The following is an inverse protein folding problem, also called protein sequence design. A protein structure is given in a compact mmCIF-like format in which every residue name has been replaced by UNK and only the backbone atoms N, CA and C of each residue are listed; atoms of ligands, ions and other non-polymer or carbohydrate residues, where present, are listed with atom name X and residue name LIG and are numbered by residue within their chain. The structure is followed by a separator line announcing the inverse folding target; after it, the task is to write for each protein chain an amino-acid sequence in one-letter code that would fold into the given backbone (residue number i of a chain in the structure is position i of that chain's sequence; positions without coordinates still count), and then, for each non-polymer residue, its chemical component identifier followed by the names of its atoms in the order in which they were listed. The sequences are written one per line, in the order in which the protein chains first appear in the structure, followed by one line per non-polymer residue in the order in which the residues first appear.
data_IF_159632931180
#
_entry.id   IF_159632931180
#
_cell.length_a   1.000
_cell.length_b   1.000
_cell.length_c   1.000
_cell.angle_alpha   90.00
_cell.angle_beta   90.00
_cell.angle_gamma   90.00
#
_symmetry.space_group_name_H-M   'P 1'
#
loop_
_entity.id
_entity.type
_entity.pdbx_description
1 polymer ?
#
# COMPACT_ATOMS: atom_id res chain seq x y z
N UNK A 1 37.89 -15.46 -19.19
CA UNK A 1 36.79 -15.90 -19.56
C UNK A 1 36.17 -15.88 -18.37
N UNK A 2 36.41 -17.05 -16.95
CA UNK A 2 35.54 -17.58 -16.23
C UNK A 2 35.56 -15.79 -15.19
N UNK A 3 36.28 -15.82 -15.05
CA UNK A 3 36.43 -14.42 -13.96
C UNK A 3 35.65 -13.06 -14.65
N UNK A 4 35.40 -13.13 -15.43
CA UNK A 4 34.88 -12.07 -16.49
C UNK A 4 33.58 -12.35 -16.74
N UNK A 5 32.82 -13.76 -16.80
CA UNK A 5 31.56 -14.07 -16.63
C UNK A 5 31.40 -13.97 -15.20
N UNK A 6 32.03 -14.46 -14.10
CA UNK A 6 31.87 -14.24 -12.84
C UNK A 6 31.20 -12.78 -12.48
N UNK A 7 32.16 -11.73 -12.79
CA UNK A 7 32.57 -10.45 -12.67
C UNK A 7 30.70 -9.99 -13.13
N UNK A 8 30.54 -10.27 -14.53
CA UNK A 8 29.12 -9.79 -14.92
C UNK A 8 27.70 -10.24 -14.40
N UNK A 9 28.06 -11.29 -14.21
CA UNK A 9 26.90 -11.81 -12.98
C UNK A 9 27.02 -11.38 -11.34
N UNK A 10 27.97 -10.88 -10.99
CA UNK A 10 27.83 -10.14 -10.11
C UNK A 10 27.15 -8.58 -10.42
N UNK A 11 27.80 -8.35 -11.37
CA UNK A 11 27.33 -7.12 -11.55
C UNK A 11 25.28 -6.55 -11.60
N UNK A 12 25.11 -7.74 -13.00
CA UNK A 12 23.92 -8.03 -13.39
C UNK A 12 22.86 -8.37 -11.52
N UNK A 13 23.46 -8.85 -10.82
CA UNK A 13 22.33 -9.48 -9.92
C UNK A 13 22.02 -8.14 -8.81
N UNK A 14 23.45 -6.90 -8.81
CA UNK A 14 23.56 -6.22 -8.13
C UNK A 14 22.67 -4.69 -8.40
N UNK A 15 22.85 -4.57 -10.20
CA UNK A 15 21.89 -4.05 -10.84
C UNK A 15 20.53 -4.17 -10.34
N UNK A 16 19.88 -5.49 -10.69
CA UNK A 16 18.26 -6.53 -10.76
C UNK A 16 18.03 -6.01 -8.90
N UNK A 17 18.97 -6.57 -7.82
CA UNK A 17 18.26 -6.08 -6.58
C UNK A 17 18.54 -4.37 -6.20
N UNK A 18 19.11 -3.62 -7.05
CA UNK A 18 18.51 -1.74 -7.19
C UNK A 18 17.44 -1.42 -7.70
N UNK A 19 17.38 -1.95 -8.90
CA UNK A 19 15.65 -1.93 -9.59
C UNK A 19 14.65 -2.55 -8.78
N UNK A 20 15.05 -3.94 -8.34
CA UNK A 20 14.13 -4.57 -8.15
C UNK A 20 13.59 -3.88 -5.97
N UNK A 21 14.77 -2.94 -5.53
CA UNK A 21 14.26 -2.17 -4.28
C UNK A 21 13.63 -1.04 -4.65
N UNK A 22 13.74 -0.25 -6.10
CA UNK A 22 13.63 0.90 -6.29
C UNK A 22 11.93 1.06 -6.59
N UNK A 23 11.94 -0.23 -7.33
CA UNK A 23 10.89 -0.43 -7.82
C UNK A 23 9.04 -1.18 -6.77
N UNK A 24 9.60 -2.02 -5.55
CA UNK A 24 9.04 -1.45 -4.35
C UNK A 24 8.17 -0.80 -4.00
N UNK A 25 8.76 0.45 -3.57
CA UNK A 25 8.53 1.48 -3.39
C UNK A 25 7.36 2.50 -4.28
N UNK A 26 7.21 1.66 -5.32
CA UNK A 26 5.67 1.75 -6.54
C UNK A 26 4.80 1.00 -6.03
N UNK A 27 4.84 0.42 -4.92
CA UNK A 27 3.54 -0.35 -5.01
C UNK A 27 2.95 -0.16 -3.25
N UNK A 28 2.28 0.88 -2.68
CA UNK A 28 2.40 1.46 -1.40
C UNK A 28 1.12 0.69 -1.18
N UNK A 29 -0.07 0.59 -1.70
CA UNK A 29 -0.57 -0.46 -1.29
C UNK A 29 -0.78 -1.43 -0.88
N UNK A 30 0.60 -2.38 -1.37
CA UNK A 30 0.61 -3.42 -1.13
C UNK A 30 1.45 -3.52 0.66
N UNK A 31 2.45 -2.92 0.69
CA UNK A 31 2.87 -2.10 1.56
C UNK A 31 1.82 -2.31 2.98
N UNK A 32 0.99 -0.96 2.76
CA UNK A 32 0.08 -0.68 3.70
C UNK A 32 -0.51 -1.83 4.08
N UNK A 33 -1.20 -2.87 3.15
CA UNK A 33 -2.17 -4.07 3.77
C UNK A 33 -1.05 -4.92 4.22
N UNK A 34 0.49 -4.87 4.53
CA UNK A 34 1.63 -6.20 4.97
C UNK A 34 1.26 -5.11 5.97
N UNK A 35 1.49 -3.74 6.26
CA UNK A 35 1.52 -3.24 8.00
C UNK A 35 0.53 -3.47 8.38
N UNK A 36 -1.35 -3.27 7.61
CA UNK A 36 -2.01 -3.35 8.68
C UNK A 36 -1.77 -4.77 9.41
N UNK A 37 -1.75 -6.10 8.55
CA UNK A 37 -1.68 -7.31 8.97
C UNK A 37 -0.89 -7.08 9.94
N UNK A 38 0.84 -6.86 9.64
CA UNK A 38 1.76 -6.92 10.96
C UNK A 38 0.80 -6.40 12.56
N UNK A 39 0.65 -5.35 11.80
CA UNK A 39 0.11 -4.54 13.03
C UNK A 39 -0.83 -5.25 14.01
N UNK A 40 -1.80 -5.45 13.14
CA UNK A 40 -3.00 -6.21 13.73
C UNK A 40 -2.95 -7.73 14.03
N UNK A 41 -1.58 -7.92 13.81
CA UNK A 41 -1.17 -10.01 14.25
C UNK A 41 -1.98 -10.93 14.98
N UNK A 42 -2.23 -9.95 16.33
CA UNK A 42 -2.80 -10.79 17.45
C UNK A 42 -4.61 -10.95 17.09
N UNK A 43 -5.27 -9.80 16.40
CA UNK A 43 -6.59 -10.11 15.48
C UNK A 43 -6.53 -10.99 14.42
N UNK A 44 -5.77 -11.85 13.84
CA UNK A 44 -5.53 -12.81 12.90
C UNK A 44 -6.60 -13.69 12.67
N UNK A 45 -6.78 -14.26 13.90
CA UNK A 45 -7.87 -15.27 14.18
C UNK A 45 -9.38 -14.50 14.26
N UNK A 46 -9.33 -13.38 14.15
CA UNK A 46 -10.95 -12.70 14.01
C UNK A 46 -11.42 -12.53 12.73
N UNK A 47 -12.97 -12.23 12.61
CA UNK A 47 -13.51 -11.64 11.49
C UNK A 47 -13.19 -10.39 11.54
N UNK A 48 -13.01 -9.62 10.42
CA UNK A 48 -12.52 -8.09 10.13
C UNK A 48 -12.60 -7.73 9.41
N UNK A 49 -13.08 -6.66 8.81
CA UNK A 49 -13.96 -6.50 7.60
C UNK A 49 -12.69 -5.76 6.85
N UNK A 50 -11.82 -5.41 5.95
CA UNK A 50 -11.14 -4.41 5.05
C UNK A 50 -12.19 -4.02 3.56
N UNK A 51 -11.75 -2.73 3.69
CA UNK A 51 -11.90 -2.33 2.38
C UNK A 51 -10.84 -1.60 1.91
N UNK A 52 -10.92 -2.47 0.26
CA UNK A 52 -9.59 -1.83 -0.39
C UNK A 52 -10.56 -0.80 -1.52
N UNK A 53 -10.06 0.02 -1.59
CA UNK A 53 -10.18 1.19 -2.44
C UNK A 53 -9.64 0.81 -4.06
N UNK A 54 -9.92 1.29 -4.94
CA UNK A 54 -9.34 0.87 -6.37
C UNK A 54 -8.16 1.60 -6.60
N UNK A 55 -7.95 2.55 -5.77
CA UNK A 55 -5.98 2.84 -6.26
C UNK A 55 -5.18 2.17 -5.42
N UNK A 56 -5.42 2.00 -3.91
CA UNK A 56 -5.13 0.84 -3.01
C UNK A 56 -4.69 -0.22 -3.80
N UNK A 57 -5.59 -0.85 -4.68
CA UNK A 57 -5.94 -2.43 -5.08
C UNK A 57 -4.97 -1.81 -6.19
N UNK A 58 -4.94 -0.99 -7.31
CA UNK A 58 -3.90 -0.88 -8.71
C UNK A 58 -2.57 -0.75 -7.66
N UNK A 59 -2.28 -0.26 -6.45
CA UNK A 59 -0.71 -0.43 -6.22
C UNK A 59 -0.24 -1.37 -5.49
N UNK A 60 -0.64 -2.40 -5.78
CA UNK A 60 -0.29 -3.90 -5.53
C UNK A 60 -0.89 -4.81 -4.10
N UNK A 61 -1.33 -4.10 -3.96
CA UNK A 61 -2.62 -4.98 -3.54
C UNK A 61 -3.60 -6.55 -4.19
N UNK A 62 -3.26 -7.64 -3.70
CA UNK A 62 -3.37 -9.05 -4.72
C UNK A 62 -3.63 -9.74 -3.58
N UNK A 63 -4.15 -11.04 -4.05
CA UNK A 63 -5.23 -12.40 -3.40
C UNK A 63 -4.06 -12.42 -2.76
N UNK A 64 -2.73 -12.12 -2.90
CA UNK A 64 -1.42 -13.41 -2.63
C UNK A 64 -0.93 -12.48 -1.10
N UNK A 65 -1.79 -10.97 -1.10
CA UNK A 65 -1.06 -10.82 -0.05
C UNK A 65 -1.75 -10.68 1.45
N UNK A 66 -3.03 -11.47 1.14
CA UNK A 66 -4.07 -11.70 1.98
C UNK A 66 -3.54 -12.44 2.91
N UNK A 67 -3.00 -12.56 3.55
CA UNK A 67 -2.37 -13.26 4.78
C UNK A 67 -3.06 -14.17 5.76
N UNK A 68 -4.85 -13.64 6.30
CA UNK A 68 -5.40 -13.57 7.18
C UNK A 68 -6.52 -14.23 6.69
N UNK A 69 -7.01 -15.64 7.03
CA UNK A 69 -7.87 -16.33 6.52
C UNK A 69 -9.11 -16.28 7.13
N UNK A 70 -9.47 -15.59 8.21
CA UNK A 70 -10.46 -15.04 9.26
C UNK A 70 -10.86 -13.41 8.56
N UNK A 71 -9.97 -13.07 7.59
CA UNK A 71 -10.35 -11.14 6.85
C UNK A 71 -11.20 -11.39 5.80
N UNK A 72 -11.95 -10.49 5.73
CA UNK A 72 -12.50 -10.19 4.73
C UNK A 72 -12.24 -9.17 3.86
N UNK A 73 -11.60 -9.47 2.53
CA UNK A 73 -11.42 -8.12 1.68
C UNK A 73 -11.86 -7.64 0.72
N UNK A 74 -12.45 -6.89 0.86
CA UNK A 74 -13.83 -6.28 0.18
C UNK A 74 -13.46 -5.10 -1.10
N UNK A 75 -13.55 -5.13 -1.93
CA UNK A 75 -12.71 -4.30 -3.02
C UNK A 75 -14.49 -3.57 -3.68
N UNK A 76 -15.26 -3.57 -3.50
CA UNK A 76 -16.76 -3.71 -3.98
C UNK A 76 -16.14 -1.65 -4.49
N UNK A 77 -16.37 -1.29 -5.42
CA UNK A 77 -16.46 0.06 -6.22
C UNK A 77 -17.61 0.82 -6.01
N UNK A 78 -17.78 2.10 -5.57
CA UNK A 78 -18.99 2.63 -5.39
C UNK A 78 -19.29 2.76 -4.51
N UNK A 79 -18.76 2.31 -3.50
CA UNK A 79 -19.56 2.48 -1.82
C UNK A 79 -20.18 3.93 -1.52
N UNK A 80 -21.08 4.20 -0.63
CA UNK A 80 -20.87 5.52 -0.51
C UNK A 80 -20.62 5.25 1.33
N UNK A 81 -20.22 6.56 1.85
CA UNK A 81 -19.39 6.84 3.07
C UNK A 81 -20.31 6.12 4.16
N UNK A 82 -21.61 6.26 3.80
CA UNK A 82 -22.48 5.70 5.21
C UNK A 82 -22.08 3.69 4.59
N UNK A 83 -22.09 3.51 3.72
CA UNK A 83 -21.37 1.87 3.29
C UNK A 83 -20.37 1.33 3.93
N UNK A 84 -19.45 2.52 4.24
CA UNK A 84 -17.79 2.37 4.40
C UNK A 84 -17.78 1.79 5.92
N UNK A 85 -19.09 2.50 6.87
CA UNK A 85 -18.85 2.53 7.88
C UNK A 85 -18.63 1.00 8.99
N UNK A 86 -19.40 0.07 8.15
CA UNK A 86 -18.79 -1.30 8.68
C UNK A 86 -17.76 -1.88 8.66
N UNK A 87 -16.81 -1.04 7.59
CA UNK A 87 -15.63 -2.17 7.58
C UNK A 87 -14.60 -1.50 9.19
N UNK A 88 -13.58 -2.52 9.21
CA UNK A 88 -12.57 -2.20 10.81
C UNK A 88 -11.64 -1.40 10.12
N UNK A 89 -11.02 -1.77 8.82
CA UNK A 89 -10.17 -1.13 8.38
C UNK A 89 -10.16 -1.02 6.70
N UNK A 90 -10.18 0.53 6.36
CA UNK A 90 -9.99 1.59 5.50
C UNK A 90 -8.74 2.01 4.47
N UNK A 91 -9.02 1.36 3.15
CA UNK A 91 -7.83 1.26 2.56
C UNK A 91 -7.86 2.28 1.53
N UNK A 92 -7.29 3.79 1.66
CA UNK A 92 -8.01 4.64 1.10
C UNK A 92 -6.19 5.07 0.04
N UNK A 93 -6.69 5.24 -1.07
CA UNK A 93 -5.28 5.74 -1.91
C UNK A 93 -5.53 7.12 -2.61
N UNK A 94 -4.64 7.84 -3.51
CA UNK A 94 -5.08 8.60 -4.29
C UNK A 94 -3.66 8.82 -5.28
N UNK A 95 -3.55 9.17 -6.33
CA UNK A 95 -2.54 10.05 -7.17
C UNK A 95 -2.13 11.24 -6.36
N UNK A 96 -2.90 11.86 -5.57
CA UNK A 96 -2.03 13.16 -4.87
C UNK A 96 -2.03 12.61 -3.45
N UNK A 97 -0.75 12.39 -3.67
CA UNK A 97 -0.29 11.89 -1.94
C UNK A 97 -0.79 13.23 -0.91
N UNK A 98 -0.26 14.27 -1.04
CA UNK A 98 -0.55 15.41 -0.10
C UNK A 98 -1.91 15.69 -0.04
N UNK A 99 -3.17 15.06 -0.18
CA UNK A 99 -4.52 15.09 -0.21
C UNK A 99 -5.16 13.84 0.45
N UNK A 100 -4.36 12.69 0.76
CA UNK A 100 -5.32 11.42 0.88
C UNK A 100 -5.26 11.33 2.31
N UNK A 101 -4.78 12.40 3.20
CA UNK A 101 -4.71 12.49 4.73
C UNK A 101 -6.17 13.27 4.70
N UNK A 102 -5.95 14.28 3.83
CA UNK A 102 -7.00 15.35 4.12
C UNK A 102 -8.15 15.09 3.95
N UNK A 103 -8.47 13.93 2.52
CA UNK A 103 -9.34 13.53 2.22
C UNK A 103 -10.00 13.08 3.51
N UNK A 104 -9.26 11.27 3.62
CA UNK A 104 -9.53 10.61 4.44
C UNK A 104 -10.03 11.11 6.43
N UNK A 105 -9.42 12.43 6.53
CA UNK A 105 -9.60 12.51 7.85
C UNK A 105 -11.30 13.74 7.57
N UNK A 106 -11.39 14.49 6.39
CA UNK A 106 -12.59 15.12 6.50
C UNK A 106 -13.65 14.16 5.94
N UNK A 107 -13.30 12.54 5.60
CA UNK A 107 -14.78 12.12 5.48
C UNK A 107 -14.54 11.30 6.35
N UNK A 108 -13.69 10.59 7.08
CA UNK A 108 -13.99 9.38 7.98
C UNK A 108 -13.32 9.55 9.22
N UNK A 109 -13.14 10.91 10.09
CA UNK A 109 -12.88 11.16 11.15
C UNK A 109 -14.06 11.13 12.11
N UNK A 110 -14.95 11.44 11.94
CA UNK A 110 -16.70 10.55 12.75
C UNK A 110 -16.27 9.21 13.18
N UNK A 111 -15.97 8.10 12.13
CA UNK A 111 -16.13 6.73 12.13
C UNK A 111 -15.17 6.40 12.10
N UNK A 112 -14.04 6.88 11.54
CA UNK A 112 -12.49 5.72 12.14
C UNK A 112 -11.46 6.55 12.17
N UNK A 113 -10.42 5.87 12.80
CA UNK A 113 -9.19 7.23 12.76
C UNK A 113 -8.00 6.43 11.73
N UNK A 114 -7.23 7.84 11.87
CA UNK A 114 -5.86 7.37 10.72
C UNK A 114 -4.94 6.60 11.18
N UNK A 115 -4.67 5.68 11.21
CA UNK A 115 -3.84 4.50 11.16
C UNK A 115 -2.55 5.08 11.09
N UNK A 116 -2.13 5.30 9.88
CA UNK A 116 -0.92 5.71 8.96
C UNK A 116 -1.02 5.96 7.77
N UNK A 117 0.04 6.91 7.45
CA UNK A 117 -0.05 7.31 5.62
C UNK A 117 1.31 6.06 4.67
N UNK A 118 1.44 6.03 3.78
CA UNK A 118 1.93 5.28 2.89
C UNK A 118 2.29 6.23 1.39
N UNK A 119 3.48 6.26 1.26
CA UNK A 119 3.75 7.22 0.43
C UNK A 119 4.46 5.93 -0.76
N UNK A 120 4.52 6.48 -1.83
CA UNK A 120 5.44 6.25 -3.51
C UNK A 120 6.23 6.70 -3.19
N UNK A 121 7.18 6.28 -4.27
CA UNK A 121 8.33 6.77 -4.24
C UNK A 121 7.98 8.27 -5.04
N UNK A 122 8.66 9.35 -5.30
CA UNK A 122 8.42 10.79 -6.22
C UNK A 122 9.90 10.84 -6.09
N UNK A 123 10.02 11.03 -7.43
CA UNK A 123 11.41 11.42 -8.13
C UNK A 123 11.45 12.66 -8.45
N UNK A 124 10.35 12.97 -9.24
CA UNK A 124 10.02 14.29 -10.15
C UNK A 124 9.67 15.95 -9.39
N UNK A 125 9.22 15.92 -8.16
CA UNK A 125 8.95 17.28 -7.91
C UNK A 125 10.13 17.67 -6.08
N UNK A 126 10.61 16.51 -5.67
CA UNK A 126 11.52 17.16 -5.11
C UNK A 126 12.61 17.94 -5.99
N UNK A 127 12.53 18.40 -6.80
CA UNK A 127 13.07 18.85 -8.39
C UNK A 127 12.76 20.24 -8.62
N UNK A 128 10.93 20.16 -8.17
CA UNK A 128 10.42 21.62 -8.85
C UNK A 128 10.75 22.34 -7.43
N UNK A 129 11.50 23.70 -7.31
CA UNK A 129 11.54 24.64 -6.07
C UNK A 129 9.89 24.96 -6.03
N UNK A 130 9.53 25.13 -4.27
CA UNK A 130 8.67 25.90 -4.24
C UNK A 130 7.78 27.04 -5.20
N UNK A 131 6.77 26.78 -5.31
CA UNK A 131 5.67 27.87 -5.70
C UNK A 131 5.65 28.85 -4.82
#
# INVERSE_FOLDING_TARGET
LAYAVVAHLVFNICGTCIFTTASQNNYPGAEALNRIQRTASQDRLKPVLVHIDGYAAQTGISRFLEDFDAWEYNKTENLDISDLIRFDYLMIGSYMQDHVREIAMRNFSSTHQLSFTVFSFKLIRDLDPPL
#
